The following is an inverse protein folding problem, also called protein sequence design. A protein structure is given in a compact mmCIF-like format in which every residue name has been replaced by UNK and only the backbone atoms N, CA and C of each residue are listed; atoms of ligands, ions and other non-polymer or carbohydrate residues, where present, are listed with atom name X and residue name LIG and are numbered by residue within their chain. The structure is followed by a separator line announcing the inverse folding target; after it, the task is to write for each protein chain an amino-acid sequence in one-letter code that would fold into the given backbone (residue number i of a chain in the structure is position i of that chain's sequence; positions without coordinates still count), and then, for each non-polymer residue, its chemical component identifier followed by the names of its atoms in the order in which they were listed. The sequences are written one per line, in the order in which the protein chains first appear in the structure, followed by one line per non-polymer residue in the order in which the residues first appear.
data_IF_458615818412
#
_entry.id   IF_458615818412
#
_cell.length_a   1.000
_cell.length_b   1.000
_cell.length_c   1.000
_cell.angle_alpha   90.00
_cell.angle_beta   90.00
_cell.angle_gamma   90.00
#
_symmetry.space_group_name_H-M   'P 1'
#
loop_
_entity.id
_entity.type
_entity.pdbx_description
1 polymer ?
#
# COMPACT_ATOMS: atom_id res chain seq x y z
N UNK A 1 -2.51 15.00 -21.58
CA UNK A 1 -2.40 14.83 -20.13
C UNK A 1 -3.68 13.68 -19.09
N UNK A 2 -3.31 12.79 -18.32
CA UNK A 2 -3.86 11.81 -18.07
C UNK A 2 -4.56 12.31 -16.20
N UNK A 3 -5.82 12.62 -16.32
CA UNK A 3 -6.42 12.62 -14.94
C UNK A 3 -6.42 10.86 -14.16
N UNK A 4 -6.45 11.39 -12.87
CA UNK A 4 -7.36 10.44 -12.37
C UNK A 4 -8.27 10.31 -12.16
N UNK A 5 -9.09 9.56 -12.14
CA UNK A 5 -10.33 10.00 -11.59
C UNK A 5 -10.79 9.23 -10.69
N UNK A 6 -11.43 9.91 -9.43
CA UNK A 6 -11.47 9.29 -7.53
C UNK A 6 -12.71 8.23 -7.85
N UNK A 7 -13.02 6.89 -8.10
CA UNK A 7 -13.76 6.39 -7.63
C UNK A 7 -14.96 6.04 -6.44
N UNK A 8 -13.96 6.32 -5.49
CA UNK A 8 -14.74 6.09 -4.31
C UNK A 8 -12.92 6.78 -3.23
N UNK A 9 -14.03 7.63 -2.09
CA UNK A 9 -12.74 8.04 -1.36
C UNK A 9 -13.80 7.42 0.17
N UNK A 10 -12.89 6.62 1.03
CA UNK A 10 -13.64 6.29 2.61
C UNK A 10 -12.36 6.08 3.22
N UNK A 11 -12.93 5.62 4.94
CA UNK A 11 -11.79 5.59 5.93
C UNK A 11 -11.87 4.20 5.83
N UNK A 12 -10.56 3.61 6.28
CA UNK A 12 -10.47 2.02 6.78
C UNK A 12 -9.73 1.77 7.62
N UNK A 13 -9.67 0.69 8.62
CA UNK A 13 -8.51 0.67 9.70
C UNK A 13 -7.86 -0.74 9.15
N UNK A 14 -6.19 -0.52 8.90
CA UNK A 14 -6.16 -1.38 8.55
C UNK A 14 -4.79 -1.89 9.20
N UNK A 15 -4.60 -3.41 9.42
CA UNK A 15 -3.43 -4.08 10.05
C UNK A 15 -2.13 -3.73 8.97
N UNK A 16 -1.07 -2.60 9.50
CA UNK A 16 0.15 -2.22 8.73
C UNK A 16 0.80 -2.65 8.58
N UNK A 17 2.17 -3.24 7.88
CA UNK A 17 3.40 -4.45 7.86
C UNK A 17 4.44 -3.26 6.88
N UNK A 18 5.57 -3.75 7.16
CA UNK A 18 6.27 -3.14 5.76
C UNK A 18 7.42 -4.43 5.05
N UNK A 19 7.63 -3.66 3.74
CA UNK A 19 8.53 -5.14 3.72
C UNK A 19 9.66 -4.46 2.27
N UNK A 20 11.02 -4.88 2.35
CA UNK A 20 11.61 -4.51 1.88
C UNK A 20 11.96 -5.00 -0.06
N UNK A 21 13.24 -4.51 -0.18
CA UNK A 21 13.61 -5.63 -1.42
C UNK A 21 13.45 -7.10 -1.60
N UNK A 22 12.76 -7.63 -2.68
CA UNK A 22 12.50 -8.69 -2.94
C UNK A 22 12.95 -9.46 -4.23
N UNK A 23 14.08 -8.80 -4.94
CA UNK A 23 14.60 -8.79 -5.96
C UNK A 23 13.18 -9.45 -7.08
N UNK A 24 12.06 -8.87 -7.20
CA UNK A 24 11.03 -9.31 -7.87
C UNK A 24 9.60 -7.86 -8.30
N UNK A 25 8.99 -8.41 -9.47
CA UNK A 25 8.49 -7.39 -9.86
C UNK A 25 7.79 -7.33 -9.10
N UNK A 26 6.70 -6.46 -8.45
CA UNK A 26 5.24 -6.09 -7.74
C UNK A 26 4.30 -7.54 -8.66
N UNK A 27 3.24 -7.39 -8.28
CA UNK A 27 2.06 -7.73 -8.84
C UNK A 27 1.27 -7.05 -10.19
N UNK A 28 1.38 -6.09 -10.15
CA UNK A 28 1.01 -5.14 -11.11
C UNK A 28 2.04 -5.10 -12.08
N UNK A 29 3.29 -5.73 -12.59
CA UNK A 29 4.53 -5.49 -12.86
C UNK A 29 5.35 -4.33 -12.98
N UNK A 30 5.65 -3.71 -11.55
CA UNK A 30 6.13 -2.44 -11.76
C UNK A 30 7.26 -3.33 -10.44
N UNK A 31 8.62 -2.12 -10.54
CA UNK A 31 10.05 -2.27 -9.94
C UNK A 31 9.41 -1.46 -8.65
N UNK A 32 9.22 -2.59 -7.48
CA UNK A 32 9.23 -1.84 -6.18
C UNK A 32 9.77 -1.22 -5.69
N UNK A 33 9.24 0.51 -5.57
CA UNK A 33 9.58 1.39 -5.02
C UNK A 33 9.16 2.36 -3.50
N UNK A 34 10.14 2.68 -3.03
CA UNK A 34 9.27 3.73 -1.96
C UNK A 34 7.77 4.65 -2.40
N UNK A 35 7.02 4.51 -1.78
CA UNK A 35 5.83 4.80 -2.15
C UNK A 35 4.87 3.91 -2.70
N UNK A 36 5.14 2.32 -2.79
CA UNK A 36 4.57 1.53 -3.41
C UNK A 36 3.87 1.04 -2.08
N UNK A 37 2.67 0.30 -2.15
CA UNK A 37 2.23 -0.62 -1.07
C UNK A 37 1.16 -2.03 -1.63
N UNK A 38 1.04 -3.24 -1.01
CA UNK A 38 0.78 -4.43 -1.32
C UNK A 38 -0.79 -4.58 -0.13
N UNK A 39 -1.89 -4.82 -1.07
CA UNK A 39 -3.27 -4.95 -0.73
C UNK A 39 -4.12 -5.71 -1.60
N UNK A 40 -4.56 -6.60 -0.65
CA UNK A 40 -5.54 -7.88 -1.70
C UNK A 40 -6.82 -7.36 -2.09
N UNK A 41 -7.31 -6.04 -1.20
CA UNK A 41 -8.84 -5.60 -1.23
C UNK A 41 -9.04 -4.53 -2.22
N UNK A 42 -7.93 -3.82 -2.33
CA UNK A 42 -7.93 -2.80 -3.14
C UNK A 42 -7.68 -2.65 -4.83
N UNK A 43 -7.81 -2.05 -5.46
CA UNK A 43 -7.77 -1.91 -6.85
C UNK A 43 -6.33 -1.53 -7.40
N UNK A 44 -5.38 -2.02 -8.15
CA UNK A 44 -4.10 -1.53 -8.36
C UNK A 44 -4.72 0.39 -8.86
N UNK A 45 -3.20 1.00 -8.13
CA UNK A 45 -3.43 2.43 -8.55
C UNK A 45 -4.15 3.45 -7.03
N UNK A 46 -4.98 2.32 -6.33
CA UNK A 46 -5.39 2.76 -5.43
C UNK A 46 -4.63 3.60 -4.36
N UNK A 47 -4.55 4.59 -3.94
CA UNK A 47 -3.76 6.18 -2.80
C UNK A 47 -4.37 5.48 -1.11
N UNK A 48 -3.43 5.18 -0.82
CA UNK A 48 -3.85 5.12 1.16
C UNK A 48 -2.80 5.98 1.70
N UNK A 49 -3.53 7.14 2.23
CA UNK A 49 -2.59 8.01 2.95
C UNK A 49 -3.04 7.28 4.33
N UNK A 50 -1.65 7.20 5.14
CA UNK A 50 -1.45 6.74 6.74
C UNK A 50 -1.37 7.78 7.82
N UNK A 51 -1.97 7.99 8.84
CA UNK A 51 -1.96 9.20 9.60
C UNK A 51 -0.38 10.29 9.69
N UNK A 52 0.36 9.27 9.73
CA UNK A 52 1.76 10.11 9.56
C UNK A 52 1.92 11.23 8.40
N UNK A 53 0.90 11.01 7.18
CA UNK A 53 0.71 11.79 5.85
C UNK A 53 1.52 10.91 4.59
N UNK A 54 1.85 9.95 5.41
CA UNK A 54 2.53 8.83 3.46
C UNK A 54 1.32 8.17 2.81
N UNK A 55 1.63 8.93 1.82
CA UNK A 55 0.56 8.37 0.55
C UNK A 55 1.06 7.17 -0.34
N UNK A 56 0.64 6.21 -0.19
CA UNK A 56 1.50 4.83 -0.94
C UNK A 56 0.39 4.41 -2.10
N UNK A 57 0.71 3.83 -3.16
CA UNK A 57 -0.15 3.48 -4.17
C UNK A 57 -0.12 2.03 -4.35
N UNK A 58 -1.19 1.64 -4.35
CA UNK A 58 -1.50 -0.25 -4.20
C UNK A 58 -0.76 -0.51 -6.05
N UNK A 59 0.48 -1.62 -5.42
CA UNK A 59 0.98 -1.91 -6.89
C UNK A 59 1.30 -3.47 -6.56
N UNK A 60 0.82 -3.93 -5.41
CA UNK A 60 0.86 -5.09 -5.25
C UNK A 60 0.20 -6.33 -4.38
N UNK A 61 0.28 -7.04 -4.29
CA UNK A 61 -0.53 -8.24 -3.22
C UNK A 61 0.15 -9.20 -2.33
N UNK A 62 -0.77 -9.58 -1.46
CA UNK A 62 -0.20 -10.63 -0.42
C UNK A 62 -0.20 -12.26 -1.05
N UNK A 63 -1.68 -11.73 -1.75
CA UNK A 63 -2.00 -13.66 -2.27
C UNK A 63 -2.97 -14.01 -1.75
N UNK A 64 -3.66 -13.76 -0.03
CA UNK A 64 -4.36 -14.48 0.64
C UNK A 64 -5.51 -13.34 0.85
N UNK A 65 -5.76 -12.95 0.16
CA UNK A 65 -7.68 -12.95 -0.26
C UNK A 65 -7.97 -11.52 1.11
N UNK A 66 -6.82 -11.00 2.18
CA UNK A 66 -7.02 -10.28 3.06
C UNK A 66 -7.73 -9.08 3.02
N UNK A 67 -8.50 -8.85 3.73
CA UNK A 67 -9.68 -7.13 3.43
C UNK A 67 -8.54 -6.09 4.55
N UNK A 68 -8.33 -6.39 5.04
CA UNK A 68 -7.84 -5.19 6.16
C UNK A 68 -5.86 -5.18 6.37
N UNK A 69 -5.66 -5.87 5.26
CA UNK A 69 -4.31 -6.10 5.52
C UNK A 69 -3.38 -4.54 4.49
N UNK A 70 -2.58 -3.94 5.14
CA UNK A 70 -1.27 -3.15 4.17
C UNK A 70 -0.28 -3.67 4.78
N UNK A 71 0.46 -3.68 3.55
CA UNK A 71 2.10 -3.94 3.91
C UNK A 71 2.69 -2.80 2.63
N UNK A 72 3.83 -2.04 3.40
CA UNK A 72 4.47 -0.95 2.63
C UNK A 72 5.78 -1.31 2.48
N UNK A 73 5.93 -1.01 1.25
CA UNK A 73 7.29 -0.81 0.49
C UNK A 73 8.56 0.36 1.34
N UNK A 74 9.87 -0.48 1.95
CA UNK A 74 10.24 0.79 2.17
C UNK A 74 11.55 0.31 1.91
N UNK A 75 12.85 1.10 2.26
CA UNK A 75 13.98 1.38 1.60
C UNK A 75 14.96 -0.31 2.06
N UNK A 76 14.59 -0.07 3.27
CA UNK A 76 15.82 -1.06 4.03
C UNK A 76 15.15 -2.19 5.29
N UNK A 77 15.65 -2.69 5.83
CA UNK A 77 14.99 -4.06 6.38
C UNK A 77 15.01 -3.23 8.02
N UNK A 78 16.15 -2.34 7.95
CA UNK A 78 15.74 -1.39 9.46
C UNK A 78 14.80 -0.29 9.90
N UNK A 79 14.24 -0.12 8.11
CA UNK A 79 12.95 0.74 8.66
C UNK A 79 11.80 -0.13 8.47
N UNK A 80 11.86 -1.28 7.81
CA UNK A 80 10.94 -2.29 7.76
C UNK A 80 10.61 -2.46 9.63
N UNK A 81 11.89 -2.76 10.39
CA UNK A 81 11.88 -3.25 11.78
C UNK A 81 11.21 -2.03 12.66
N UNK A 82 12.06 -0.71 12.54
CA UNK A 82 10.58 0.64 13.02
C UNK A 82 9.54 0.38 12.54
N UNK A 83 9.04 0.76 11.70
CA UNK A 83 7.92 0.60 11.02
C UNK A 83 6.85 -0.38 12.19
N UNK A 84 7.30 -1.72 12.01
CA UNK A 84 6.78 -3.00 12.77
C UNK A 84 5.32 -3.28 12.12
N UNK A 85 4.23 -3.45 13.40
CA UNK A 85 3.35 -3.78 12.44
C UNK A 85 2.33 -3.08 13.98
N UNK A 86 1.17 -2.47 12.68
CA UNK A 86 0.13 -1.52 13.43
C UNK A 86 -0.74 -1.58 13.03
N UNK A 87 -2.41 -1.37 13.79
CA UNK A 87 -3.02 -0.71 12.91
C UNK A 87 -3.42 0.70 12.80
N UNK A 88 -3.56 0.96 11.78
CA UNK A 88 -4.01 2.38 11.44
C UNK A 88 -5.38 2.61 10.70
N UNK A 89 -6.10 3.68 11.12
CA UNK A 89 -6.92 4.67 10.27
C UNK A 89 -6.51 5.44 9.01
N UNK A 90 -6.82 4.90 7.64
CA UNK A 90 -6.25 5.14 6.44
C UNK A 90 -7.32 6.05 5.95
N UNK A 91 -7.14 6.58 4.86
CA UNK A 91 -7.59 7.26 4.09
C UNK A 91 -7.11 6.40 3.03
N UNK A 92 -8.54 6.06 2.50
CA UNK A 92 -8.23 5.02 0.57
C UNK A 92 -9.00 5.87 -0.15
N UNK A 93 -8.28 5.95 -1.21
CA UNK A 93 -9.13 6.61 -2.73
C UNK A 93 -8.86 5.53 -3.65
N UNK A 94 -9.78 5.17 -4.17
CA UNK A 94 -9.26 4.20 -5.36
C UNK A 94 -9.74 5.16 -6.78
N UNK A 95 -8.88 4.12 -7.68
CA UNK A 95 -9.27 4.76 -9.28
C UNK A 95 -10.46 4.07 -9.66
N UNK A 96 -11.20 4.97 -10.74
CA UNK A 96 -12.04 4.18 -11.75
C UNK A 96 -11.58 3.28 -12.55
#
# INVERSE_FOLDING_TARGET
MRKLIIFAVFWQVLNCSAYCETGNRTASGKWPQVGHAAADHLPFGSRVTLPDGRVLTIEDRFGGGYTDRLDVFLGSESECWEFGRRWFKCRIETPE
#
